data_IF_590864493390
#
_entry.id   IF_590864493390
#
_cell.length_a   1.000
_cell.length_b   1.000
_cell.length_c   1.000
_cell.angle_alpha   90.00
_cell.angle_beta   90.00
_cell.angle_gamma   90.00
#
_symmetry.space_group_name_H-M   'P 1'
#
loop_
_entity.id
_entity.type
_entity.pdbx_description
1 polymer ?
#
# COMPACT_ATOMS: atom_id res chain seq x y z
N UNK A 1 0.17 -7.51 -3.74
CA UNK A 1 0.39 -6.29 -3.09
C UNK A 1 -0.57 -6.17 -1.54
N UNK A 2 -0.22 -5.99 -0.72
CA UNK A 2 -1.23 -5.52 0.60
C UNK A 2 -1.23 -4.08 0.68
N UNK A 3 -2.55 -3.47 1.15
CA UNK A 3 -3.13 -2.36 1.09
C UNK A 3 -4.21 -1.94 1.92
N UNK A 4 -4.15 -1.30 2.83
CA UNK A 4 -4.54 -0.90 4.25
C UNK A 4 -5.60 -0.07 3.51
N UNK A 5 -6.95 0.25 4.13
CA UNK A 5 -8.44 1.05 4.03
C UNK A 5 -7.78 2.21 4.70
N UNK A 6 -8.11 3.22 4.46
CA UNK A 6 -8.15 4.58 5.20
C UNK A 6 -8.91 5.69 4.32
N UNK A 7 -9.75 6.38 5.47
CA UNK A 7 -10.44 7.14 5.46
C UNK A 7 -9.67 8.73 5.01
N UNK A 8 -11.05 9.44 3.93
CA UNK A 8 -9.49 10.42 3.73
C UNK A 8 -9.24 11.37 4.60
N UNK A 9 -9.77 11.58 5.07
CA UNK A 9 -9.29 12.40 6.77
C UNK A 9 -8.36 11.73 7.33
N UNK A 10 -7.60 10.65 7.02
CA UNK A 10 -6.92 9.82 8.37
C UNK A 10 -5.48 10.43 7.84
N UNK A 11 -4.56 11.22 9.35
CA UNK A 11 -3.21 11.49 8.96
C UNK A 11 -2.42 10.97 8.11
N UNK A 12 -2.44 9.72 8.14
CA UNK A 12 -1.13 8.75 7.71
C UNK A 12 -1.68 8.95 6.03
N UNK A 13 -2.55 9.91 5.80
CA UNK A 13 -2.75 10.08 3.90
C UNK A 13 -2.27 11.31 3.49
N UNK A 14 -0.98 11.22 2.96
CA UNK A 14 -0.66 12.12 2.46
C UNK A 14 -0.76 11.99 0.76
N UNK A 15 -0.51 13.53 -0.04
CA UNK A 15 -1.26 13.16 -1.26
C UNK A 15 0.06 12.54 -2.09
N UNK A 16 1.52 12.64 -1.39
CA UNK A 16 2.75 11.75 -2.21
C UNK A 16 2.02 10.39 -1.78
N UNK A 17 1.66 9.46 -0.79
CA UNK A 17 1.11 8.45 -0.37
C UNK A 17 -0.33 8.10 -1.00
N UNK A 18 -1.10 8.79 -1.76
CA UNK A 18 -2.48 8.40 -2.62
C UNK A 18 -1.86 7.58 -3.71
N UNK A 19 -2.95 6.60 -3.46
CA UNK A 19 -2.74 5.15 -4.86
C UNK A 19 -4.13 5.22 -5.13
N UNK A 20 -4.05 4.90 -6.26
CA UNK A 20 -5.55 5.03 -7.33
C UNK A 20 -5.08 3.56 -8.22
N UNK A 21 -5.82 2.76 -7.76
CA UNK A 21 -6.18 1.28 -8.54
C UNK A 21 -7.42 0.77 -9.22
N UNK A 22 -7.25 0.57 -10.52
CA UNK A 22 -8.05 -0.31 -11.01
C UNK A 22 -7.98 -2.32 -10.80
N UNK A 23 -9.07 -2.39 -10.65
CA UNK A 23 -9.50 -4.07 -10.01
C UNK A 23 -10.32 -4.75 -10.89
N UNK A 24 -10.01 -5.83 -10.92
CA UNK A 24 -11.44 -6.49 -11.32
C UNK A 24 -11.82 -7.62 -10.11
N UNK A 25 -12.98 -8.30 -10.58
CA UNK A 25 -13.64 -8.61 -9.79
C UNK A 25 -12.66 -9.67 -8.40
N UNK A 26 -11.65 -10.27 -8.93
CA UNK A 26 -10.75 -11.39 -8.52
C UNK A 26 -9.48 -10.50 -7.75
N UNK A 27 -10.20 -9.13 -7.80
CA UNK A 27 -8.58 -8.69 -7.33
C UNK A 27 -7.39 -8.23 -7.62
N UNK A 28 -7.29 -9.07 -9.14
CA UNK A 28 -6.25 -8.74 -9.54
C UNK A 28 -6.11 -7.41 -10.25
N UNK A 29 -4.72 -6.51 -10.29
CA UNK A 29 -4.75 -5.17 -10.57
C UNK A 29 -4.73 -4.58 -12.03
N UNK A 30 -5.34 -3.97 -12.53
CA UNK A 30 -5.37 -4.09 -14.03
C UNK A 30 -4.18 -2.61 -14.11
N UNK A 31 -4.87 -1.39 -13.33
CA UNK A 31 -3.90 -0.44 -13.67
C UNK A 31 -3.61 0.42 -11.81
N UNK A 32 -1.78 0.59 -11.76
CA UNK A 32 -1.98 1.48 -10.44
C UNK A 32 -0.96 2.95 -11.08
N UNK A 33 -1.46 3.49 -10.18
CA UNK A 33 -0.65 4.87 -10.40
C UNK A 33 -0.59 5.50 -9.13
N UNK A 34 0.64 6.46 -8.89
CA UNK A 34 0.75 7.48 -7.32
C UNK A 34 0.08 8.67 -8.06
N UNK A 35 -1.01 9.47 -8.11
CA UNK A 35 -1.10 10.40 -8.60
C UNK A 35 -0.67 11.65 -8.19
N UNK A 36 0.56 11.59 -7.74
CA UNK A 36 1.50 13.04 -7.10
C UNK A 36 1.11 14.37 -8.01
N UNK A 37 0.69 14.94 -7.69
CA UNK A 37 -0.24 16.20 -7.48
C UNK A 37 -0.69 16.52 -8.85
N UNK A 38 -1.16 15.46 -9.40
CA UNK A 38 -1.59 15.75 -10.97
C UNK A 38 -3.50 15.81 -10.71
N UNK A 39 -4.04 16.88 -11.41
CA UNK A 39 -5.38 17.10 -11.17
C UNK A 39 -6.26 16.27 -11.82
N UNK A 40 -5.31 15.82 -12.23
CA UNK A 40 -6.63 14.86 -13.89
C UNK A 40 -6.18 13.36 -14.00
N UNK A 41 -6.50 12.57 -13.47
CA UNK A 41 -6.04 11.14 -13.70
C UNK A 41 -6.14 10.56 -15.12
N UNK A 42 -5.67 10.08 -15.96
CA UNK A 42 -5.92 9.36 -17.22
C UNK A 42 -5.64 8.01 -17.11
N UNK A 43 -6.53 7.15 -17.35
CA UNK A 43 -6.75 6.01 -17.12
C UNK A 43 -6.70 5.19 -18.63
N UNK A 44 -5.51 4.91 -19.28
CA UNK A 44 -5.63 4.49 -20.71
C UNK A 44 -6.39 2.94 -20.73
N UNK A 45 -7.37 3.64 -21.78
CA UNK A 45 -8.22 2.16 -22.20
C UNK A 45 -7.71 1.01 -22.07
N UNK A 46 -6.80 0.78 -22.79
CA UNK A 46 -5.99 -0.46 -23.43
C UNK A 46 -5.44 -1.18 -22.12
N UNK A 47 -4.95 -0.39 -20.73
CA UNK A 47 -4.64 -0.75 -19.79
C UNK A 47 -5.61 -2.00 -18.69
N UNK A 48 -7.35 -1.48 -19.10
CA UNK A 48 -8.26 -1.97 -18.60
C UNK A 48 -8.68 -3.30 -19.04
N UNK A 49 -8.33 -3.52 -20.73
CA UNK A 49 -8.66 -4.42 -21.68
C UNK A 49 -9.85 -4.20 -22.47
N UNK A 50 -10.69 -5.37 -23.09
CA UNK A 50 -11.39 -5.38 -23.55
C UNK A 50 -12.58 -6.42 -22.77
N UNK A 51 -12.49 -6.76 -21.93
CA UNK A 51 -13.35 -7.35 -20.94
C UNK A 51 -14.50 -6.77 -20.10
N UNK A 52 -15.99 -7.89 -20.52
CA UNK A 52 -16.99 -7.65 -19.83
C UNK A 52 -17.21 -7.39 -18.62
N UNK A 53 -15.80 -7.98 -17.66
CA UNK A 53 -15.81 -7.95 -16.51
C UNK A 53 -16.11 -6.59 -15.42
N UNK A 54 -16.53 -6.50 -14.82
CA UNK A 54 -16.76 -5.34 -13.53
C UNK A 54 -15.21 -4.62 -13.33
N UNK A 55 -14.79 -3.63 -13.16
CA UNK A 55 -13.53 -2.92 -12.76
C UNK A 55 -14.24 -2.11 -11.55
N UNK A 56 -13.38 -1.99 -10.84
CA UNK A 56 -13.41 -1.24 -9.43
C UNK A 56 -12.36 -0.91 -9.34
N UNK A 57 -12.71 0.51 -9.10
CA UNK A 57 -11.45 1.75 -9.00
C UNK A 57 -11.48 2.64 -7.32
N UNK A 58 -10.70 2.25 -7.31
CA UNK A 58 -10.18 1.76 -5.56
C UNK A 58 -8.76 3.69 -5.53
N UNK A 59 -9.81 4.40 -4.48
CA UNK A 59 -9.16 5.41 -4.34
C UNK A 59 -8.60 5.86 -2.25
N UNK A 60 -9.38 4.91 -1.56
CA UNK A 60 -9.06 4.96 0.02
C UNK A 60 -8.11 4.23 0.48
N UNK A 61 -7.37 3.73 -0.38
CA UNK A 61 -6.01 2.55 0.11
C UNK A 61 -4.60 3.55 0.43
N UNK A 62 -4.10 2.82 1.78
CA UNK A 62 -2.79 3.40 1.63
C UNK A 62 -1.89 2.11 1.03
N UNK A 63 -0.74 2.61 0.67
CA UNK A 63 0.34 1.11 0.69
C UNK A 63 1.28 1.20 1.70
N UNK A 64 1.27 0.50 2.33
CA UNK A 64 2.07 0.52 3.37
C UNK A 64 3.86 -0.39 3.08
N UNK A 65 3.97 -0.18 1.45
CA UNK A 65 5.09 -0.87 1.18
C UNK A 65 5.46 -2.46 1.38
N UNK A 66 4.11 -3.19 1.20
CA UNK A 66 4.90 -5.01 1.52
C UNK A 66 4.20 -5.34 0.66
N UNK A 67 4.85 -6.27 0.10
CA UNK A 67 4.36 -7.28 -1.21
C UNK A 67 4.93 -8.75 -0.97
N UNK A 68 4.03 -9.13 -1.46
CA UNK A 68 4.19 -10.95 -1.24
C UNK A 68 4.60 -11.64 -2.65
N UNK A 69 5.91 -12.02 -2.97
CA UNK A 69 6.17 -12.23 -4.49
C UNK A 69 6.77 -13.57 -4.62
N UNK A 70 6.51 -13.95 -5.79
CA UNK A 70 7.66 -15.25 -6.21
C UNK A 70 9.02 -15.06 -6.38
N UNK A 71 9.40 -16.19 -6.20
CA UNK A 71 11.16 -16.21 -6.54
C UNK A 71 11.52 -15.78 -7.97
N UNK A 72 10.18 -16.18 -8.66
CA UNK A 72 10.71 -15.30 -9.99
C UNK A 72 11.16 -14.05 -10.23
N UNK A 73 10.35 -12.71 -9.06
CA UNK A 73 10.59 -11.78 -9.09
C UNK A 73 11.99 -11.05 -9.00
N UNK A 74 12.60 -11.43 -8.34
CA UNK A 74 14.30 -11.00 -8.39
C UNK A 74 14.88 -10.75 -9.12
N UNK A 75 15.02 -12.08 -10.35
CA UNK A 75 15.77 -11.58 -11.36
C UNK A 75 14.93 -10.83 -12.20
N UNK A 76 13.54 -10.87 -12.58
CA UNK A 76 13.15 -8.89 -13.06
C UNK A 76 13.57 -8.06 -12.86
N UNK A 77 13.46 -7.87 -11.67
CA UNK A 77 14.68 -6.65 -11.17
C UNK A 77 15.98 -6.31 -11.31
N UNK A 78 16.83 -7.36 -12.14
CA UNK A 78 18.11 -7.43 -12.47
C UNK A 78 18.01 -7.22 -13.80
N UNK A 79 16.98 -8.01 -14.46
CA UNK A 79 16.73 -7.59 -15.61
C UNK A 79 16.44 -5.84 -16.29
N UNK A 80 15.29 -5.20 -15.73
CA UNK A 80 14.68 -4.01 -15.82
C UNK A 80 15.53 -2.96 -15.02
N UNK A 81 16.77 -2.47 -15.58
CA UNK A 81 17.65 -1.59 -14.76
C UNK A 81 17.12 -0.50 -14.99
N UNK A 82 16.15 -0.14 -15.29
CA UNK A 82 15.66 1.50 -15.85
C UNK A 82 14.44 1.55 -14.91
N UNK A 83 14.18 0.89 -13.70
CA UNK A 83 13.13 0.95 -13.30
C UNK A 83 13.75 1.24 -11.97
N UNK A 84 13.49 2.65 -11.04
CA UNK A 84 14.42 2.87 -9.81
C UNK A 84 13.45 2.58 -8.54
N UNK A 85 12.24 2.32 -8.39
CA UNK A 85 11.47 2.18 -7.43
C UNK A 85 10.09 1.39 -8.40
N UNK A 86 9.57 0.53 -6.96
CA UNK A 86 8.40 -0.13 -7.18
C UNK A 86 7.50 0.25 -7.94
N UNK A 87 6.93 1.08 -7.84
CA UNK A 87 5.70 1.93 -8.74
C UNK A 87 6.33 1.97 -10.11
N UNK A 88 7.31 1.71 -10.45
CA UNK A 88 7.81 2.02 -11.56
C UNK A 88 7.33 0.55 -11.94
N UNK A 89 8.25 -0.27 -11.88
CA UNK A 89 8.37 -2.32 -12.17
C UNK A 89 7.32 -2.43 -12.04
N UNK A 90 6.47 -2.22 -11.38
CA UNK A 90 4.60 -2.68 -11.23
C UNK A 90 3.99 -2.22 -12.13
N UNK A 91 4.02 -0.74 -12.38
CA UNK A 91 3.56 -0.19 -13.90
C UNK A 91 4.39 -0.83 -14.81
N UNK A 92 5.71 -1.17 -15.17
CA UNK A 92 6.42 -1.67 -16.05
C UNK A 92 5.86 -3.52 -16.44
N UNK A 93 5.31 -3.84 -15.90
CA UNK A 93 5.28 -5.50 -15.51
C UNK A 93 3.47 -5.45 -15.93
N UNK A 94 2.62 -4.50 -15.18
CA UNK A 94 1.03 -4.22 -15.73
C UNK A 94 0.83 -3.71 -17.34
N UNK A 95 2.13 -3.06 -18.08
CA UNK A 95 2.11 -2.56 -19.73
C UNK A 95 2.81 -3.77 -20.42
N UNK A 96 3.03 -4.63 -19.64
CA UNK A 96 3.77 -6.22 -20.63
C UNK A 96 2.92 -6.82 -20.82
N UNK A 97 2.57 -6.92 -22.06
CA UNK A 97 1.90 -7.79 -22.81
C UNK A 97 2.54 -9.13 -23.28
N UNK A 98 3.90 -9.10 -22.82
CA UNK A 98 4.51 -10.30 -23.27
C UNK A 98 4.61 -11.28 -21.69
N UNK A 99 4.70 -10.94 -21.04
CA UNK A 99 4.32 -11.69 -19.69
C UNK A 99 3.20 -12.38 -18.92
N UNK A 100 2.53 -13.24 -18.65
CA UNK A 100 1.81 -13.88 -18.10
C UNK A 100 2.04 -13.34 -16.37
N UNK A 101 2.44 -12.31 -16.15
CA UNK A 101 2.71 -12.09 -14.57
C UNK A 101 1.56 -11.03 -14.13
N UNK A 102 0.64 -12.08 -13.01
CA UNK A 102 -0.43 -11.34 -12.60
C UNK A 102 -0.09 -10.49 -11.34
N UNK A 103 -0.32 -9.82 -11.07
CA UNK A 103 -0.85 -8.81 -9.79
C UNK A 103 -1.69 -8.99 -8.78
N UNK A 104 -1.87 -9.61 -7.69
CA UNK A 104 -3.28 -9.08 -6.49
C UNK A 104 -3.18 -8.20 -5.84
N UNK A 105 -4.27 -7.58 -5.45
CA UNK A 105 -4.57 -7.12 -4.32
C UNK A 105 -4.93 -7.54 -3.14
N UNK A 106 -4.42 -7.24 -1.78
CA UNK A 106 -4.83 -7.68 -0.81
C UNK A 106 -5.22 -6.52 0.02
N UNK A 107 -6.24 -6.63 0.71
CA UNK A 107 -6.94 -5.19 1.31
C UNK A 107 -6.89 -5.94 2.88
N UNK A 108 -6.32 -5.12 3.54
CA UNK A 108 -6.08 -5.62 5.30
C UNK A 108 -7.38 -5.47 6.04
N UNK A 109 -7.74 -6.84 6.68
CA UNK A 109 -8.78 -6.26 8.09
C UNK A 109 -8.22 -5.04 8.59
N UNK A 110 -9.64 -4.80 9.43
CA UNK A 110 -9.61 -3.73 10.39
C UNK A 110 -9.21 -4.35 11.81
N UNK A 111 -8.97 -5.04 12.01
CA UNK A 111 -8.14 -5.84 13.05
C UNK A 111 -6.11 -5.98 12.78
N UNK A 112 -6.43 -5.39 11.63
CA UNK A 112 -4.67 -5.34 11.25
C UNK A 112 -4.39 -3.34 11.06
N UNK A 113 -3.27 -3.36 11.26
CA UNK A 113 -2.27 -2.43 11.35
C UNK A 113 -1.14 -2.51 10.43
N UNK A 114 -1.18 -1.70 9.72
CA UNK A 114 0.05 -0.91 8.66
C UNK A 114 0.34 0.39 8.39
N UNK A 115 1.45 0.71 8.23
CA UNK A 115 1.89 2.02 7.96
C UNK A 115 3.33 2.07 7.18
N UNK A 116 3.37 2.99 6.53
CA UNK A 116 4.53 3.04 5.87
C UNK A 116 4.90 4.56 6.50
N UNK A 117 6.00 4.92 7.06
CA UNK A 117 6.77 5.83 7.64
C UNK A 117 8.00 6.52 6.22
N UNK A 118 7.13 7.91 5.91
CA UNK A 118 8.03 8.14 4.41
C UNK A 118 8.48 9.58 5.16
N UNK A 119 7.84 10.24 5.81
CA UNK A 119 7.95 11.98 6.21
C UNK A 119 8.01 11.82 7.73
N UNK A 120 7.96 12.48 8.54
CA UNK A 120 7.79 13.30 9.42
C UNK A 120 6.49 13.01 10.31
N UNK A 121 5.14 14.13 9.41
CA UNK A 121 4.20 13.90 9.19
C UNK A 121 3.41 12.31 9.67
N UNK A 122 3.80 11.54 8.68
CA UNK A 122 3.32 9.78 8.93
C UNK A 122 3.79 9.40 10.20
N UNK A 123 5.47 9.94 10.87
CA UNK A 123 6.34 9.50 11.78
C UNK A 123 4.98 9.18 13.11
N UNK A 124 4.41 10.72 13.16
CA UNK A 124 3.74 11.19 14.51
C UNK A 124 2.54 10.99 13.99
N UNK A 125 1.41 10.92 13.27
CA UNK A 125 0.19 10.06 12.87
C UNK A 125 1.03 8.42 13.14
N UNK A 126 1.64 7.53 12.62
CA UNK A 126 2.03 6.53 13.36
C UNK A 126 2.17 6.43 15.09
N UNK A 127 2.90 7.03 15.26
CA UNK A 127 3.08 7.73 17.01
C UNK A 127 1.84 7.64 17.43
N UNK A 128 1.01 8.31 17.09
CA UNK A 128 -0.47 8.53 17.67
C UNK A 128 -1.06 7.62 17.82
N UNK A 129 -1.12 6.97 16.66
CA UNK A 129 -2.03 5.40 16.56
C UNK A 129 -1.16 4.45 17.61
N UNK A 130 0.05 4.22 17.71
CA UNK A 130 0.66 3.60 18.65
C UNK A 130 -0.01 3.61 20.17
N UNK A 131 0.06 4.84 20.88
CA UNK A 131 -0.47 5.39 21.58
C UNK A 131 -1.56 5.59 22.05
N UNK A 132 -2.62 5.29 20.78
CA UNK A 132 -4.24 5.03 21.18
C UNK A 132 -4.54 3.74 20.74
N UNK A 133 -3.66 2.89 20.99
CA UNK A 133 -3.30 1.08 20.83
C UNK A 133 -4.03 0.93 19.58
N UNK A 134 -3.95 1.58 18.37
CA UNK A 134 -4.25 0.67 16.94
C UNK A 134 -3.40 -0.34 16.85
N UNK A 135 -2.62 -0.18 17.46
CA UNK A 135 -0.95 -1.13 16.99
C UNK A 135 -1.31 -2.35 18.08
N UNK A 136 -2.48 -2.93 18.69
CA UNK A 136 -2.58 -4.08 19.24
C UNK A 136 -2.15 -5.05 18.64
N UNK A 137 -1.27 -6.62 19.30
CA UNK A 137 -0.81 -6.37 20.52
C UNK A 137 0.47 -5.35 20.90
N UNK A 138 1.51 -4.79 19.97
CA UNK A 138 2.51 -4.34 19.82
C UNK A 138 1.98 -2.65 20.16
N UNK A 139 1.81 -2.32 21.78
CA UNK A 139 1.23 -0.61 22.20
C UNK A 139 1.96 -0.83 23.65
N UNK A 140 2.56 0.57 23.96
CA UNK A 140 2.80 0.87 25.24
C UNK A 140 1.89 0.11 26.09
N UNK A 141 2.29 -0.07 27.70
CA UNK A 141 1.38 -0.79 28.61
C UNK A 141 1.40 0.24 29.68
N UNK A 142 0.74 0.81 29.85
CA UNK A 142 0.84 2.10 31.40
C UNK A 142 0.77 0.89 32.37
N UNK A 143 1.88 0.42 33.03
CA UNK A 143 2.34 -0.22 34.46
C UNK A 143 1.41 0.99 35.39
N UNK A 144 0.73 0.79 35.96
CA UNK A 144 0.19 1.01 37.15
C UNK A 144 0.74 0.46 38.16
N UNK A 145 2.40 1.76 38.81
CA UNK A 145 2.78 1.41 40.07
C UNK A 145 4.10 1.18 39.41
N UNK A 146 5.00 0.87 38.31
CA UNK A 146 6.33 0.59 37.94
C UNK A 146 6.84 2.23 37.65
N UNK A 147 8.03 2.35 37.78
CA UNK A 147 8.81 3.40 37.31
C UNK A 147 8.72 3.89 35.68
N UNK A 148 8.66 4.99 35.36
CA UNK A 148 8.40 5.26 34.13
C UNK A 148 9.65 4.72 33.11
N UNK A 149 10.35 3.65 33.99
CA UNK A 149 11.93 3.35 32.83
C UNK A 149 11.22 1.99 32.56
N UNK A 150 10.17 1.13 33.11
CA UNK A 150 9.70 0.22 33.20
C UNK A 150 8.38 0.19 31.59
N UNK A 151 8.35 0.89 30.88
CA UNK A 151 7.31 1.17 30.11
C UNK A 151 8.18 -0.36 28.96
N UNK A 152 7.82 -1.31 29.18
CA UNK A 152 7.71 -2.56 28.47
C UNK A 152 6.76 -2.08 27.70
N UNK A 153 7.17 -2.60 25.80
CA UNK A 153 6.34 -2.76 24.96
C UNK A 153 6.18 -4.67 25.16
N UNK A 154 4.97 -5.12 25.58
CA UNK A 154 4.65 -6.18 25.39
C UNK A 154 5.27 -6.98 24.71
N UNK A 155 6.19 -8.33 24.28
CA UNK A 155 6.59 -8.86 23.29
C UNK A 155 5.77 -9.74 23.41
#
# INVERSE_FOLDING_TARGET
MVYRKALPSHQLRTVEEEVFLAINEDKRILYHIRPCLEKILKVPLEAIGDTDELINLKFDLLDPGLAICTQAVPPLFSDNFDCQTLDEFVKGELQNDLTDNTIYMHELGTDSYAARISNLGTYFAAQHDCLQRWMYPIVPELTTGKRPQDMIYNR
#
